data_IF_530138261326
#
_entry.id   IF_530138261326
#
_cell.length_a   1.000
_cell.length_b   1.000
_cell.length_c   1.000
_cell.angle_alpha   90.00
_cell.angle_beta   90.00
_cell.angle_gamma   90.00
#
_symmetry.space_group_name_H-M   'P 1'
#
loop_
_entity.id
_entity.type
_entity.pdbx_description
1 polymer ?
#
# COMPACT_ATOMS: atom_id res chain seq x y z
N UNK A 1 -2.40 3.24 17.81
CA UNK A 1 -2.75 1.97 17.09
C UNK A 1 -1.78 2.29 15.28
N UNK A 2 -1.09 0.97 15.50
CA UNK A 2 0.37 0.81 14.46
C UNK A 2 -0.62 0.90 12.69
N UNK A 3 -0.61 1.59 12.13
CA UNK A 3 -1.14 1.43 10.53
C UNK A 3 0.14 0.61 10.12
N UNK A 4 -0.02 -0.31 8.87
CA UNK A 4 0.94 -1.11 8.64
C UNK A 4 1.73 0.49 7.44
N UNK A 5 3.32 0.55 7.87
CA UNK A 5 3.80 1.16 7.01
C UNK A 5 4.96 0.85 6.36
N UNK A 6 4.87 1.58 5.31
CA UNK A 6 6.43 0.79 3.97
C UNK A 6 7.81 1.29 5.11
N UNK A 7 8.30 0.10 4.98
CA UNK A 7 10.23 0.08 5.65
C UNK A 7 10.72 0.94 6.04
N UNK A 8 11.04 1.75 6.99
CA UNK A 8 12.01 2.94 7.14
C UNK A 8 10.89 4.14 6.84
N UNK A 9 9.99 3.86 6.45
CA UNK A 9 9.51 5.23 5.81
C UNK A 9 8.36 5.66 7.07
N UNK A 10 7.44 6.75 6.83
CA UNK A 10 5.95 6.91 7.60
C UNK A 10 4.90 7.28 6.75
N UNK A 11 5.08 6.81 5.45
CA UNK A 11 4.05 6.03 4.74
C UNK A 11 3.09 4.79 4.95
N UNK A 12 2.17 5.19 4.74
CA UNK A 12 0.66 4.39 5.35
C UNK A 12 0.86 3.15 3.82
N UNK A 13 0.57 2.12 4.14
CA UNK A 13 0.41 1.02 2.95
C UNK A 13 -1.11 1.35 2.38
N UNK A 14 -2.06 2.12 3.26
CA UNK A 14 -2.88 2.50 2.64
C UNK A 14 -3.45 3.87 1.58
N UNK A 15 -1.88 4.67 2.26
CA UNK A 15 -1.54 5.79 1.43
C UNK A 15 -1.20 5.71 -0.25
N UNK A 16 -0.20 4.76 -0.53
CA UNK A 16 -0.17 3.80 -1.85
C UNK A 16 -0.90 3.34 -2.56
N UNK A 17 -1.49 2.47 -1.62
CA UNK A 17 -3.26 1.86 -2.58
C UNK A 17 -4.20 2.65 -2.85
N UNK A 18 -4.09 4.36 -2.25
CA UNK A 18 -5.21 5.27 -2.70
C UNK A 18 -4.95 6.02 -3.94
N UNK A 19 -3.13 5.86 -3.52
CA UNK A 19 -2.73 7.09 -4.92
C UNK A 19 -3.17 5.63 -6.12
N UNK A 20 -2.43 4.89 -5.69
CA UNK A 20 -2.46 3.76 -7.20
C UNK A 20 -4.64 3.53 -7.74
N UNK A 21 -5.25 3.79 -6.17
CA UNK A 21 -6.85 3.33 -6.94
C UNK A 21 -7.46 4.58 -7.07
N UNK A 22 -7.00 5.92 -6.84
CA UNK A 22 -6.98 7.03 -8.21
C UNK A 22 -6.41 7.46 -9.71
N UNK A 23 -6.06 5.79 -10.05
CA UNK A 23 -5.43 5.79 -11.43
C UNK A 23 -3.49 6.27 -11.30
N UNK A 24 -2.69 6.97 -10.24
CA UNK A 24 -1.71 6.92 -10.11
C UNK A 24 -0.50 5.75 -10.82
N UNK A 25 0.20 5.80 -11.79
CA UNK A 25 0.78 4.82 -12.45
C UNK A 25 2.26 5.16 -11.22
N UNK A 26 2.91 3.70 -11.52
CA UNK A 26 3.80 3.59 -10.39
C UNK A 26 5.25 4.49 -10.48
N UNK A 27 5.19 5.02 -11.75
CA UNK A 27 6.33 5.69 -12.51
C UNK A 27 5.97 7.09 -11.46
N UNK A 28 4.50 7.34 -11.78
CA UNK A 28 4.36 9.27 -11.16
C UNK A 28 4.26 8.91 -9.49
N UNK A 29 3.93 7.77 -8.70
CA UNK A 29 4.21 7.79 -7.37
C UNK A 29 5.66 7.69 -7.40
N UNK A 30 6.91 6.84 -7.96
CA UNK A 30 8.32 7.03 -7.75
C UNK A 30 8.97 8.74 -7.72
N UNK A 31 8.12 9.58 -8.86
CA UNK A 31 8.52 10.94 -9.01
C UNK A 31 8.26 11.48 -7.86
N UNK A 32 6.60 11.77 -7.51
CA UNK A 32 6.18 11.94 -6.24
C UNK A 32 6.83 11.80 -4.59
N UNK A 33 7.38 10.49 -4.85
CA UNK A 33 7.79 10.01 -3.92
C UNK A 33 9.27 9.32 -3.67
N UNK A 34 10.30 10.16 -3.90
CA UNK A 34 11.81 9.82 -4.59
C UNK A 34 12.12 9.06 -3.66
N UNK A 35 12.01 8.46 -2.16
CA UNK A 35 12.27 7.62 -1.47
C UNK A 35 11.68 6.15 -1.30
N UNK A 36 10.66 5.91 -2.19
CA UNK A 36 10.23 5.08 -2.46
C UNK A 36 11.06 4.10 -3.33
N UNK A 37 10.84 2.56 -3.24
CA UNK A 37 11.05 1.93 -4.29
C UNK A 37 9.75 1.32 -5.05
N UNK A 38 10.37 0.63 -6.04
CA UNK A 38 9.35 0.08 -7.03
C UNK A 38 8.82 -1.57 -6.01
N UNK A 39 9.31 -1.97 -5.79
CA UNK A 39 9.39 -3.01 -4.59
C UNK A 39 8.50 -2.62 -3.25
N UNK A 40 8.52 -1.39 -3.01
CA UNK A 40 7.68 -1.16 -1.56
C UNK A 40 6.27 -1.06 -2.41
N UNK A 41 6.00 -0.49 -3.46
CA UNK A 41 4.27 -0.78 -4.06
C UNK A 41 3.58 -1.84 -4.24
N UNK A 42 5.09 -2.86 -4.86
CA UNK A 42 4.64 -4.62 -4.71
C UNK A 42 4.19 -4.72 -3.32
N UNK A 43 5.30 -4.56 -2.54
CA UNK A 43 4.75 -4.92 -1.37
C UNK A 43 3.12 -4.33 -0.67
N UNK A 44 3.32 -3.36 -0.87
CA UNK A 44 2.26 -2.68 -0.50
C UNK A 44 0.75 -3.45 -0.98
N UNK A 45 0.67 -3.62 -2.47
CA UNK A 45 -0.32 -4.75 -2.80
C UNK A 45 -0.55 -6.27 -2.52
N UNK A 46 0.77 -6.86 -2.68
CA UNK A 46 0.65 -7.73 -1.87
C UNK A 46 0.08 -8.21 0.06
N UNK A 47 0.84 -6.99 0.73
CA UNK A 47 0.13 -6.82 1.73
C UNK A 47 -1.56 -6.85 1.72
N UNK A 48 -2.21 -5.85 0.47
CA UNK A 48 -3.71 -5.62 0.18
C UNK A 48 -4.26 -6.96 -0.03
N UNK A 49 -3.54 -7.67 -1.15
CA UNK A 49 -4.15 -9.09 -1.42
C UNK A 49 -4.09 -10.02 -0.17
N UNK A 50 -2.87 -10.05 0.76
CA UNK A 50 -3.17 -11.03 2.00
C UNK A 50 -4.26 -10.64 2.67
N UNK A 51 -4.61 -9.41 2.62
CA UNK A 51 -5.89 -9.27 3.78
C UNK A 51 -7.00 -9.18 3.51
N UNK A 52 -7.18 -9.10 2.23
CA UNK A 52 -8.33 -9.53 1.37
C UNK A 52 -8.76 -10.67 1.50
N UNK A 53 -7.49 -11.48 1.37
CA UNK A 53 -8.24 -12.78 1.47
C UNK A 53 -8.47 -13.28 2.85
N UNK A 54 -8.63 -12.47 3.56
CA UNK A 54 -9.09 -13.39 5.16
C UNK A 54 -9.91 -12.84 5.31
N UNK A 55 -10.85 -13.62 4.95
CA UNK A 55 -12.61 -13.65 5.05
C UNK A 55 -12.92 -13.32 6.26
N UNK A 56 -12.97 -11.96 6.94
CA UNK A 56 -13.60 -11.76 8.81
C UNK A 56 -15.00 -12.17 8.28
N UNK A 57 -15.37 -13.61 8.40
CA UNK A 57 -16.75 -13.59 9.15
C UNK A 57 -17.10 -13.01 9.70
N UNK A 58 -17.89 -12.10 9.75
CA UNK A 58 -18.90 -11.29 10.57
C UNK A 58 -19.86 -12.16 10.95
N UNK A 59 -19.78 -13.08 12.05
CA UNK A 59 -21.34 -13.79 12.25
C UNK A 59 -22.34 -12.01 12.93
N UNK A 60 -23.27 -12.03 12.22
CA UNK A 60 -24.42 -11.63 13.07
C UNK A 60 -25.21 -12.11 13.52
#
# INVERSE_FOLDING_TARGET
GGRPCIRGLRIRVTDILGLLGAGASHQEILEDYPFLEENDILAALEYAAAQTDHAILITA
#
